data_IF_423577539106
#
_entry.id   IF_423577539106
#
_cell.length_a   1.000
_cell.length_b   1.000
_cell.length_c   1.000
_cell.angle_alpha   90.00
_cell.angle_beta   90.00
_cell.angle_gamma   90.00
#
_symmetry.space_group_name_H-M   'P 1'
#
loop_
_entity.id
_entity.type
_entity.pdbx_description
1 polymer ?
#
# COMPACT_ATOMS: atom_id res chain seq x y z
N UNK A 1 -25.85 74.49 -24.20
CA UNK A 1 -26.17 74.04 -23.20
C UNK A 1 -27.12 72.76 -23.09
N UNK A 2 -25.87 71.37 -22.84
CA UNK A 2 -27.21 70.30 -22.63
C UNK A 2 -26.04 69.38 -21.59
N UNK A 3 -26.88 68.74 -20.64
CA UNK A 3 -26.58 68.31 -19.51
C UNK A 3 -25.39 66.84 -19.51
N UNK A 4 -24.35 67.06 -18.42
CA UNK A 4 -23.71 66.19 -17.90
C UNK A 4 -24.46 65.14 -17.61
N UNK A 5 -24.84 63.69 -18.16
CA UNK A 5 -25.30 62.46 -16.86
C UNK A 5 -24.81 62.34 -15.80
N UNK A 6 -24.84 62.77 -14.74
CA UNK A 6 -24.18 62.06 -13.45
C UNK A 6 -24.88 60.70 -13.50
N UNK A 7 -23.70 59.79 -13.51
CA UNK A 7 -23.67 58.45 -13.70
C UNK A 7 -23.86 58.34 -11.77
N UNK A 8 -25.25 57.87 -11.73
CA UNK A 8 -25.24 57.71 -9.67
C UNK A 8 -24.54 56.35 -9.41
N UNK A 9 -23.11 56.77 -9.00
CA UNK A 9 -22.16 55.58 -8.41
C UNK A 9 -23.57 55.07 -6.98
N UNK A 10 -23.97 54.04 -7.21
CA UNK A 10 -24.45 53.05 -5.89
C UNK A 10 -23.00 52.51 -5.33
N UNK A 11 -22.97 52.59 -4.15
CA UNK A 11 -22.11 51.98 -3.40
C UNK A 11 -22.67 50.65 -2.54
N UNK A 12 -21.86 50.11 -2.71
CA UNK A 12 -22.31 48.50 -1.81
C UNK A 12 -22.88 48.81 -0.41
N UNK A 13 -23.80 47.97 0.15
CA UNK A 13 -24.31 48.09 0.93
C UNK A 13 -23.77 47.30 2.00
N UNK A 14 -23.98 47.86 3.59
CA UNK A 14 -23.20 46.72 4.76
C UNK A 14 -23.93 45.54 4.30
N UNK A 15 -25.27 45.42 4.42
CA UNK A 15 -25.41 43.92 4.23
C UNK A 15 -25.19 43.27 3.21
N UNK A 16 -25.02 43.98 2.07
CA UNK A 16 -24.75 42.89 1.20
C UNK A 16 -23.04 42.59 1.37
N UNK A 17 -21.93 43.33 1.76
CA UNK A 17 -21.21 43.14 2.30
C UNK A 17 -21.22 42.03 3.50
N UNK A 18 -21.91 42.00 4.39
CA UNK A 18 -22.31 41.19 5.28
C UNK A 18 -22.84 39.71 4.92
N UNK A 19 -23.17 39.72 4.00
CA UNK A 19 -24.14 38.39 3.29
C UNK A 19 -22.47 37.85 2.36
N UNK A 20 -21.76 38.57 1.68
CA UNK A 20 -20.62 38.31 0.94
C UNK A 20 -19.72 37.17 1.71
N UNK A 21 -19.78 38.45 3.04
CA UNK A 21 -18.56 37.49 3.88
C UNK A 21 -19.39 36.01 4.26
N UNK A 22 -20.55 35.79 4.77
CA UNK A 22 -21.05 34.68 4.90
C UNK A 22 -20.99 33.12 4.20
N UNK A 23 -21.13 33.71 2.90
CA UNK A 23 -21.09 33.12 1.69
C UNK A 23 -19.67 32.47 1.01
N UNK A 24 -18.46 33.65 1.43
CA UNK A 24 -17.33 32.89 1.23
C UNK A 24 -16.70 32.22 2.18
N UNK A 25 -16.74 33.09 3.38
CA UNK A 25 -16.34 32.10 5.14
C UNK A 25 -17.10 30.45 4.64
N UNK A 26 -18.35 30.34 4.46
CA UNK A 26 -19.16 28.93 4.25
C UNK A 26 -18.14 28.48 3.42
N UNK A 27 -17.88 29.17 1.48
CA UNK A 27 -17.43 28.25 0.81
C UNK A 27 -15.84 28.02 1.33
N UNK A 28 -15.34 28.79 1.90
CA UNK A 28 -13.40 28.47 2.15
C UNK A 28 -13.87 26.99 3.20
N UNK A 29 -14.42 27.23 4.38
CA UNK A 29 -15.00 26.05 5.22
C UNK A 29 -14.99 24.69 4.66
N UNK A 30 -15.95 24.93 3.57
CA UNK A 30 -16.37 23.88 2.80
C UNK A 30 -15.07 22.88 1.76
N UNK A 31 -14.64 24.12 1.68
CA UNK A 31 -13.74 24.00 0.37
C UNK A 31 -12.44 23.24 1.62
N UNK A 32 -11.98 23.74 2.26
CA UNK A 32 -11.23 23.44 3.60
C UNK A 32 -11.16 21.52 4.12
N UNK A 33 -12.56 21.60 4.61
CA UNK A 33 -13.12 20.46 4.71
C UNK A 33 -12.70 19.13 3.60
N UNK A 34 -13.49 19.62 2.32
CA UNK A 34 -13.15 18.96 1.37
C UNK A 34 -11.77 18.19 0.81
N UNK A 35 -10.40 19.40 1.46
CA UNK A 35 -8.83 18.94 1.08
C UNK A 35 -8.69 18.11 2.25
N UNK A 36 -9.30 18.60 3.37
CA UNK A 36 -8.68 17.68 4.01
C UNK A 36 -9.21 16.08 4.55
N UNK A 37 -10.37 16.01 3.90
CA UNK A 37 -11.15 14.56 3.71
C UNK A 37 -10.30 13.81 2.41
N UNK A 38 -9.74 14.65 1.15
CA UNK A 38 -8.76 14.41 0.20
C UNK A 38 -7.70 13.98 1.03
N UNK A 39 -6.85 14.44 1.62
CA UNK A 39 -5.96 14.38 2.15
C UNK A 39 -5.48 12.51 2.89
N UNK A 40 -6.67 12.61 3.55
CA UNK A 40 -6.63 11.43 4.91
C UNK A 40 -7.11 10.09 3.81
N UNK A 41 -7.41 10.41 3.06
CA UNK A 41 -7.79 9.46 1.66
C UNK A 41 -6.81 8.84 0.73
N UNK A 42 -6.60 10.10 0.41
CA UNK A 42 -4.57 10.12 -0.10
C UNK A 42 -3.25 8.72 0.67
N UNK A 43 -3.33 9.16 1.93
CA UNK A 43 -2.40 8.68 3.45
C UNK A 43 -2.97 6.96 3.09
N UNK A 44 -3.93 6.54 3.23
CA UNK A 44 -4.41 5.02 3.20
C UNK A 44 -4.23 4.31 2.12
N UNK A 45 -4.10 5.40 0.55
CA UNK A 45 -3.34 4.89 -0.65
C UNK A 45 -2.23 4.69 -0.69
N UNK A 46 -1.17 5.13 -0.10
CA UNK A 46 0.08 4.83 0.06
C UNK A 46 0.28 3.40 0.59
N UNK A 47 -0.23 3.36 1.83
CA UNK A 47 -0.16 2.16 2.73
C UNK A 47 -0.22 0.59 1.74
N UNK A 48 -1.38 0.49 0.69
CA UNK A 48 -1.64 -0.10 0.05
C UNK A 48 -1.18 -0.69 -0.71
N UNK A 49 0.18 0.48 -1.52
CA UNK A 49 0.55 0.51 -2.69
C UNK A 49 1.78 -0.10 -1.93
N UNK A 50 2.54 0.05 -1.10
CA UNK A 50 3.46 -0.37 -0.77
C UNK A 50 3.05 -2.46 -0.43
N UNK A 51 1.76 -3.09 0.43
CA UNK A 51 1.55 -3.63 0.31
C UNK A 51 1.10 -4.53 -0.85
N UNK A 52 0.92 -4.26 -1.89
CA UNK A 52 0.67 -4.58 -3.42
C UNK A 52 2.51 -5.26 -3.86
N UNK A 53 3.67 -3.83 -3.88
CA UNK A 53 4.36 -3.59 -3.89
C UNK A 53 5.43 -5.11 -3.65
N UNK A 54 5.20 -4.82 -2.05
CA UNK A 54 6.14 -6.03 -1.10
C UNK A 54 5.60 -7.50 -1.45
N UNK A 55 4.18 -7.77 -1.41
CA UNK A 55 3.57 -8.63 -2.04
C UNK A 55 3.98 -9.43 -3.46
N UNK A 56 4.20 -8.67 -4.15
CA UNK A 56 4.91 -8.65 -5.71
C UNK A 56 6.26 -9.06 -5.48
N UNK A 57 7.13 -8.42 -5.10
CA UNK A 57 8.26 -8.65 -4.53
C UNK A 57 8.68 -9.71 -3.96
N UNK A 58 8.05 -10.73 -3.41
CA UNK A 58 8.12 -11.69 -2.70
C UNK A 58 7.34 -12.73 -3.65
N UNK A 59 6.98 -12.97 -4.60
CA UNK A 59 6.49 -13.48 -5.32
C UNK A 59 7.57 -13.75 -6.63
N UNK A 60 7.99 -12.12 -7.21
CA UNK A 60 9.02 -12.02 -7.98
C UNK A 60 10.66 -12.74 -7.46
N UNK A 61 10.65 -12.58 -6.25
CA UNK A 61 12.01 -13.41 -5.37
C UNK A 61 11.97 -14.89 -5.65
N UNK A 62 10.78 -15.45 -5.01
CA UNK A 62 10.46 -17.10 -5.21
C UNK A 62 10.85 -17.58 -6.56
N UNK A 63 10.30 -16.54 -7.70
CA UNK A 63 10.42 -17.50 -9.32
C UNK A 63 11.56 -16.56 -9.53
N UNK A 64 12.49 -15.96 -8.83
CA UNK A 64 13.39 -15.65 -9.63
C UNK A 64 14.80 -16.75 -8.98
N UNK A 65 14.29 -17.29 -7.69
CA UNK A 65 15.53 -17.87 -6.95
C UNK A 65 14.93 -19.31 -7.69
N UNK A 66 14.00 -19.46 -7.95
CA UNK A 66 13.61 -20.89 -8.81
C UNK A 66 14.62 -20.98 -10.47
N UNK A 67 14.22 -19.99 -11.03
CA UNK A 67 14.80 -19.86 -12.48
C UNK A 67 16.02 -19.83 -12.72
N UNK A 68 17.48 -18.84 -11.55
CA UNK A 68 18.20 -18.90 -11.08
C UNK A 68 18.74 -20.22 -10.44
N UNK A 69 18.25 -21.20 -10.13
CA UNK A 69 18.40 -22.11 -9.20
C UNK A 69 19.27 -21.98 -8.03
N UNK A 70 19.37 -20.99 -7.91
CA UNK A 70 19.72 -21.11 -6.42
C UNK A 70 19.08 -21.76 -5.19
N UNK A 71 17.61 -21.91 -5.46
CA UNK A 71 16.76 -23.19 -4.45
C UNK A 71 17.03 -24.03 -5.60
N UNK A 72 16.78 -25.37 -5.00
CA UNK A 72 15.65 -26.48 -5.01
C UNK A 72 14.04 -26.61 -5.39
N UNK A 73 13.40 -27.28 -6.23
CA UNK A 73 12.45 -27.53 -5.86
C UNK A 73 11.42 -27.69 -4.91
N UNK A 74 12.93 -28.79 -3.65
CA UNK A 74 12.51 -29.54 -2.59
C UNK A 74 12.26 -27.92 -1.65
N UNK A 75 13.12 -27.23 -1.56
CA UNK A 75 13.38 -25.84 -0.45
C UNK A 75 12.06 -25.17 -1.00
N UNK A 76 10.99 -24.68 -1.63
CA UNK A 76 10.32 -24.36 -2.57
C UNK A 76 9.02 -24.32 -1.48
N UNK A 77 9.35 -24.44 -0.09
CA UNK A 77 7.73 -24.83 0.69
C UNK A 77 7.90 -23.99 2.00
N UNK A 78 6.92 -24.18 3.01
CA UNK A 78 7.13 -23.62 4.21
C UNK A 78 7.81 -24.62 4.87
N UNK A 79 8.90 -24.18 6.15
CA UNK A 79 9.77 -24.78 7.03
C UNK A 79 9.07 -25.91 7.66
N UNK A 80 7.66 -25.17 8.08
CA UNK A 80 6.59 -26.87 8.94
C UNK A 80 6.43 -27.44 7.80
N UNK A 81 7.45 -27.53 6.09
CA UNK A 81 6.89 -28.23 5.12
C UNK A 81 8.17 -29.26 5.09
N UNK A 82 9.22 -28.46 5.24
CA UNK A 82 10.67 -29.25 4.83
C UNK A 82 10.99 -28.23 3.92
N UNK A 83 10.79 -27.37 3.89
CA UNK A 83 11.38 -26.08 3.11
C UNK A 83 12.13 -24.88 3.89
N UNK A 84 11.95 -23.83 3.04
CA UNK A 84 13.04 -22.85 3.44
C UNK A 84 12.27 -21.40 4.09
N UNK A 85 11.18 -21.16 3.79
CA UNK A 85 10.17 -20.21 4.42
C UNK A 85 10.06 -20.40 5.19
N UNK A 86 9.98 -18.96 6.00
CA UNK A 86 9.31 -19.11 7.27
C UNK A 86 7.80 -19.49 7.69
N UNK A 87 6.98 -20.18 8.32
CA UNK A 87 6.12 -19.87 8.82
C UNK A 87 5.43 -19.16 9.60
N UNK A 88 4.10 -18.55 9.17
CA UNK A 88 3.10 -17.23 9.82
C UNK A 88 3.52 -16.56 9.18
N UNK A 89 2.80 -15.24 9.50
CA UNK A 89 3.58 -13.42 9.83
C UNK A 89 4.48 -13.57 10.55
N UNK A 90 5.38 -12.51 9.53
CA UNK A 90 6.46 -11.89 10.33
C UNK A 90 6.78 -10.78 10.27
N UNK A 91 7.56 -9.93 10.48
CA UNK A 91 8.35 -8.36 10.29
C UNK A 91 8.61 -8.36 8.80
N UNK A 92 8.54 -6.68 7.70
CA UNK A 92 9.33 -6.71 7.09
C UNK A 92 10.94 -6.65 7.43
N UNK A 93 11.78 -7.63 6.12
CA UNK A 93 12.84 -7.69 6.93
C UNK A 93 13.87 -7.48 5.49
N UNK A 94 14.82 -6.95 5.57
CA UNK A 94 15.47 -7.14 4.69
C UNK A 94 16.35 -8.65 4.29
N UNK A 95 15.69 -8.89 2.43
CA UNK A 95 16.36 -9.95 2.05
C UNK A 95 17.95 -10.60 2.55
N UNK A 96 18.60 -11.86 2.73
CA UNK A 96 19.74 -11.93 3.64
C UNK A 96 20.70 -12.51 2.31
N UNK A 97 21.38 -13.50 2.79
CA UNK A 97 22.47 -13.52 1.53
C UNK A 97 21.83 -14.46 0.51
N UNK A 98 20.63 -15.30 0.63
CA UNK A 98 19.99 -16.40 -0.25
C UNK A 98 19.21 -14.99 -1.33
N UNK A 99 18.91 -13.68 -1.00
CA UNK A 99 18.16 -12.92 -2.03
C UNK A 99 16.95 -13.76 -1.68
N UNK A 100 16.13 -13.80 -0.78
CA UNK A 100 15.14 -14.26 -0.26
C UNK A 100 14.57 -13.30 0.68
N UNK A 101 13.14 -13.37 0.53
CA UNK A 101 12.25 -12.96 1.72
C UNK A 101 11.48 -13.60 2.19
N UNK A 102 11.57 -13.82 4.01
CA UNK A 102 10.76 -14.88 4.41
C UNK A 102 11.59 -16.03 4.92
N UNK A 103 12.94 -16.20 4.73
CA UNK A 103 13.83 -16.83 4.59
C UNK A 103 14.62 -16.63 6.31
N UNK A 104 14.94 -18.02 6.60
CA UNK A 104 16.49 -17.68 7.84
C UNK A 104 17.08 -17.22 8.27
N UNK A 105 17.84 -15.88 6.70
CA UNK A 105 19.14 -15.37 6.74
C UNK A 105 18.37 -14.07 6.91
N UNK A 106 17.07 -13.85 6.46
CA UNK A 106 16.66 -12.34 6.11
C UNK A 106 17.39 -11.64 7.65
N UNK A 107 17.87 -10.11 7.64
CA UNK A 107 18.39 -9.02 8.03
C UNK A 107 17.67 -8.25 9.32
N UNK A 108 18.11 -7.10 8.80
CA UNK A 108 17.61 -6.40 9.53
C UNK A 108 15.64 -5.42 9.32
N UNK A 109 15.45 -5.59 9.78
CA UNK A 109 13.60 -4.39 9.53
C UNK A 109 13.91 -3.21 8.53
N UNK A 110 12.88 -3.60 7.97
CA UNK A 110 13.01 -2.66 6.61
C UNK A 110 12.49 -1.20 7.28
N UNK A 111 13.19 -0.03 6.81
CA UNK A 111 12.85 1.02 7.36
C UNK A 111 11.49 1.17 7.25
N UNK A 112 10.47 1.94 7.85
CA UNK A 112 9.26 2.59 7.04
C UNK A 112 8.42 1.53 7.06
N UNK A 113 8.45 -0.02 7.54
CA UNK A 113 7.75 -1.32 7.50
C UNK A 113 7.08 -1.17 8.89
N UNK A 114 7.61 -0.87 10.07
CA UNK A 114 7.39 -1.65 11.22
C UNK A 114 5.87 -1.66 11.41
N UNK A 115 5.12 -1.39 11.05
CA UNK A 115 3.71 -2.03 10.74
C UNK A 115 3.32 -2.39 9.96
N UNK A 116 3.91 -3.25 9.63
CA UNK A 116 3.62 -4.84 8.33
C UNK A 116 4.29 -5.69 8.70
N UNK A 117 3.45 -6.88 8.19
CA UNK A 117 3.88 -7.92 8.15
C UNK A 117 3.37 -8.98 6.70
N UNK A 118 4.41 -9.58 6.76
CA UNK A 118 4.43 -10.50 5.76
C UNK A 118 4.20 -12.18 5.76
N UNK A 119 3.77 -12.97 5.47
CA UNK A 119 3.48 -14.43 5.34
C UNK A 119 3.39 -14.81 3.69
N UNK A 120 4.04 -16.00 3.98
CA UNK A 120 4.44 -16.36 2.47
C UNK A 120 3.73 -17.60 2.79
N UNK A 121 2.20 -18.35 2.31
CA UNK A 121 1.83 -19.78 2.64
C UNK A 121 2.40 -20.38 1.09
N UNK A 122 3.09 -21.24 0.93
CA UNK A 122 2.87 -22.23 -0.11
C UNK A 122 2.32 -23.86 0.23
N UNK A 123 1.52 -23.91 -0.66
CA UNK A 123 0.86 -24.86 -1.00
C UNK A 123 1.45 -25.60 -1.87
N UNK A 124 1.66 -27.47 -2.06
CA UNK A 124 1.17 -28.33 -2.99
C UNK A 124 0.15 -28.02 -3.47
N UNK A 125 0.12 -28.05 -4.98
CA UNK A 125 -0.80 -28.99 -5.66
C UNK A 125 -0.93 -29.99 -6.26
N UNK A 126 0.01 -30.16 -6.93
CA UNK A 126 0.78 -31.14 -7.49
C UNK A 126 2.04 -31.90 -7.28
N UNK A 127 2.91 -32.69 -7.81
CA UNK A 127 4.48 -32.66 -7.55
C UNK A 127 5.19 -31.77 -7.97
N UNK A 128 4.78 -31.13 -9.07
CA UNK A 128 5.52 -30.41 -9.60
C UNK A 128 4.48 -29.07 -9.77
N UNK A 129 3.76 -28.68 -9.42
CA UNK A 129 3.06 -27.73 -9.42
C UNK A 129 2.59 -27.11 -7.48
N UNK A 130 3.05 -25.76 -7.37
CA UNK A 130 2.67 -25.07 -5.91
C UNK A 130 1.82 -23.56 -6.42
N UNK A 131 1.41 -23.55 -5.32
CA UNK A 131 0.41 -21.83 -5.06
C UNK A 131 1.50 -21.35 -4.02
N UNK A 132 1.67 -20.41 -4.05
CA UNK A 132 1.94 -19.22 -3.64
C UNK A 132 1.43 -18.16 -3.18
N UNK A 133 1.07 -18.31 -2.11
CA UNK A 133 -0.06 -17.12 -1.61
C UNK A 133 0.69 -16.16 -0.44
N UNK A 134 0.95 -14.85 -0.98
CA UNK A 134 1.52 -14.38 -0.01
C UNK A 134 0.79 -13.05 1.02
N UNK A 135 0.77 -13.19 1.69
CA UNK A 135 -0.44 -12.17 2.76
C UNK A 135 0.60 -11.17 3.41
N UNK A 136 0.13 -9.96 2.91
CA UNK A 136 0.57 -8.34 3.44
C UNK A 136 -0.31 -7.76 4.50
N UNK A 137 0.00 -7.66 5.89
CA UNK A 137 -1.01 -7.30 6.83
C UNK A 137 -0.04 -5.88 7.46
N UNK A 138 -1.54 -4.96 7.05
CA UNK A 138 -0.85 -3.67 7.46
C UNK A 138 -1.75 -2.82 8.14
N UNK A 139 -1.65 -1.87 9.21
CA UNK A 139 -2.20 -1.04 9.75
C UNK A 139 -2.62 0.62 8.77
N UNK A 140 -3.93 0.99 9.12
CA UNK A 140 -4.76 2.14 8.75
C UNK A 140 -4.99 3.15 9.98
N UNK A 141 -3.87 3.60 10.74
CA UNK A 141 -4.85 4.07 12.26
C UNK A 141 -4.93 3.05 12.99
N UNK A 142 -6.24 2.47 13.54
CA UNK A 142 -6.25 1.56 14.38
C UNK A 142 -6.66 0.25 13.65
N UNK A 143 -6.73 0.85 12.13
CA UNK A 143 -7.87 -0.64 11.55
C UNK A 143 -6.77 -1.50 10.86
N UNK A 144 -6.85 -2.93 10.81
CA UNK A 144 -6.02 -3.75 10.32
C UNK A 144 -6.54 -3.91 8.79
N UNK A 145 -5.74 -3.90 7.95
CA UNK A 145 -5.82 -4.41 6.63
C UNK A 145 -4.82 -5.14 5.92
N UNK A 146 -5.45 -6.40 5.22
CA UNK A 146 -4.79 -7.18 4.43
C UNK A 146 -4.61 -7.17 3.36
N UNK A 147 -3.61 -7.21 2.18
CA UNK A 147 -3.33 -7.51 0.75
C UNK A 147 -3.21 -8.97 0.37
N UNK A 148 -3.74 -9.67 -0.51
CA UNK A 148 -2.81 -11.35 -0.72
C UNK A 148 -2.93 -11.21 -2.43
N UNK A 149 -1.92 -11.51 -2.23
CA UNK A 149 -1.33 -12.15 -4.03
C UNK A 149 -1.30 -13.23 -3.91
N UNK A 150 -1.59 -14.42 -5.07
CA UNK A 150 -1.78 -15.41 -5.36
C UNK A 150 -0.59 -15.65 -6.46
N UNK A 151 0.38 -16.29 -6.85
CA UNK A 151 0.62 -17.04 -7.82
C UNK A 151 1.11 -18.18 -7.72
N UNK A 152 1.63 -18.63 -9.30
CA UNK A 152 1.78 -20.63 -8.85
C UNK A 152 3.00 -20.66 -9.55
N UNK A 153 3.91 -22.12 -8.70
CA UNK A 153 5.15 -22.05 -9.28
C UNK A 153 5.39 -23.48 -9.49
N UNK A 154 6.24 -23.87 -11.20
CA UNK A 154 6.02 -24.62 -11.49
C UNK A 154 7.58 -25.70 -11.44
N UNK A 155 7.73 -26.84 -11.05
CA UNK A 155 8.99 -27.39 -11.14
C UNK A 155 9.60 -27.51 -12.62
N UNK A 156 9.04 -27.00 -13.54
CA UNK A 156 9.45 -26.88 -15.12
C UNK A 156 9.67 -25.41 -15.20
N UNK A 157 10.99 -24.99 -15.39
CA UNK A 157 11.19 -23.86 -15.91
C UNK A 157 12.87 -23.79 -16.69
#
# INVERSE_FOLDING_TARGET
>A
MIRTSEDSQSGFTIIETMISIIILGGGLLALALAFAQGLVTMSTSHSHQIAKEKAAEAIESVTTSRDTRVITWAQIRNVSRGGIFLDGAIQMRAPGTDGLVNTADDGALEPGLDDFTREIEIRDLAPNLRQIRVIVSYRIGHLQRQYQLISYVSSFA
#
